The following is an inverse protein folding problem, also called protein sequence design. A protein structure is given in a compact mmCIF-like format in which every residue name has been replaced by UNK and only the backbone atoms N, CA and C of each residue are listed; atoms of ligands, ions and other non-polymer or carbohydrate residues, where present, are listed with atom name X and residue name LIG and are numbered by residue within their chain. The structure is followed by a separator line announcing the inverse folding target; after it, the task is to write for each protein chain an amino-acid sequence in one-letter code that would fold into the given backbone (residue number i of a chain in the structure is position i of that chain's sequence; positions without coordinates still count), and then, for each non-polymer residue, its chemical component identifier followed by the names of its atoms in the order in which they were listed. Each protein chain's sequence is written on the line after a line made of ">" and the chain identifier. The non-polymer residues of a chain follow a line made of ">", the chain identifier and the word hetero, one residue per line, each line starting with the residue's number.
data_IF_299273374659
#
_entry.id   IF_299273374659
#
_cell.length_a   1.000
_cell.length_b   1.000
_cell.length_c   1.000
_cell.angle_alpha   90.00
_cell.angle_beta   90.00
_cell.angle_gamma   90.00
#
_symmetry.space_group_name_H-M   'P 1'
#
loop_
_entity.id
_entity.type
_entity.pdbx_description
1 polymer ?
#
# COMPACT_ATOMS: atom_id res chain seq x y z
N UNK A 1 7.88 -11.54 -4.94
CA UNK A 1 7.91 -10.93 -3.79
C UNK A 1 7.43 -9.28 -3.10
N UNK A 2 6.82 -8.99 -2.21
CA UNK A 2 6.40 -8.01 -1.81
C UNK A 2 6.61 -7.20 -0.91
N UNK A 3 6.74 -5.82 -0.79
CA UNK A 3 6.76 -5.35 0.75
C UNK A 3 5.47 -4.79 1.58
N UNK A 4 5.15 -5.72 2.21
CA UNK A 4 3.83 -4.99 3.93
C UNK A 4 4.39 -3.57 4.30
N UNK A 5 4.14 -2.81 4.39
CA UNK A 5 4.45 -1.15 4.92
C UNK A 5 3.49 -1.05 5.90
N UNK A 6 3.51 -1.24 7.22
CA UNK A 6 2.73 -1.51 8.30
C UNK A 6 2.45 0.32 8.52
N UNK A 7 1.31 0.79 9.37
CA UNK A 7 0.93 2.18 9.79
C UNK A 7 2.27 2.17 10.62
N UNK A 8 2.92 1.62 11.57
CA UNK A 8 3.77 1.46 12.59
C UNK A 8 5.28 1.87 11.91
N UNK A 9 5.53 2.18 10.55
CA UNK A 9 6.70 1.65 9.89
C UNK A 9 7.65 0.96 9.69
N UNK A 10 7.12 0.05 10.81
CA UNK A 10 7.90 -1.53 9.98
C UNK A 10 7.42 -1.98 8.71
N UNK A 11 8.75 -3.01 8.32
CA UNK A 11 8.00 -3.55 6.93
C UNK A 11 8.55 -4.87 6.64
N UNK A 12 7.67 -5.67 6.23
CA UNK A 12 7.46 -7.19 6.03
C UNK A 12 7.49 -7.61 4.81
N UNK A 13 8.66 -8.61 4.14
CA UNK A 13 8.99 -9.25 3.16
C UNK A 13 7.28 -10.30 2.78
N UNK A 14 6.43 -10.28 1.75
CA UNK A 14 5.39 -10.63 1.71
C UNK A 14 5.33 -11.50 0.46
N UNK A 15 5.02 -13.47 0.45
CA UNK A 15 5.04 -14.16 -0.65
C UNK A 15 3.50 -14.23 -1.19
N UNK A 16 3.07 -14.48 -2.25
CA UNK A 16 1.81 -14.77 -2.89
C UNK A 16 1.69 -16.06 -2.53
N UNK A 17 -0.09 -16.59 -1.53
CA UNK A 17 0.17 -18.15 -1.12
C UNK A 17 0.16 -18.95 -2.06
N UNK A 18 -0.03 -18.50 -3.81
CA UNK A 18 -0.27 -19.70 -4.61
C UNK A 18 1.30 -19.62 -5.30
N UNK A 19 2.36 -19.03 -4.93
CA UNK A 19 3.87 -18.93 -5.29
C UNK A 19 4.03 -18.34 -6.79
N UNK A 20 3.06 -17.80 -7.22
CA UNK A 20 2.95 -17.32 -8.39
C UNK A 20 2.49 -15.36 -8.14
N UNK A 21 1.37 -15.05 -8.09
CA UNK A 21 1.03 -13.84 -8.29
C UNK A 21 -0.01 -13.78 -7.01
N UNK A 22 0.07 -12.63 -6.70
CA UNK A 22 -0.57 -11.94 -5.92
C UNK A 22 -2.54 -12.05 -5.98
N UNK A 23 -3.47 -12.92 -5.00
CA UNK A 23 -4.71 -12.69 -5.83
C UNK A 23 -5.40 -11.50 -5.15
N UNK A 24 -6.23 -10.97 -5.68
CA UNK A 24 -6.87 -10.14 -4.90
C UNK A 24 -7.60 -9.63 -3.45
N UNK A 25 -7.86 -11.23 -3.14
CA UNK A 25 -8.52 -11.69 -1.80
C UNK A 25 -7.69 -11.37 -0.61
N UNK A 26 -6.09 -12.08 -1.25
CA UNK A 26 -5.05 -11.82 -0.40
C UNK A 26 -4.54 -10.34 -0.23
N UNK A 27 -4.86 -9.63 -1.19
CA UNK A 27 -4.23 -8.14 -1.12
C UNK A 27 -5.54 -7.25 -0.42
N UNK A 28 -6.46 -7.66 -0.31
CA UNK A 28 -7.89 -7.39 0.61
C UNK A 28 -7.55 -7.22 2.05
N UNK A 29 -7.12 -8.51 1.79
CA UNK A 29 -7.05 -9.02 3.64
C UNK A 29 -5.60 -8.59 4.12
N UNK A 30 -4.69 -7.74 3.33
CA UNK A 30 -3.74 -6.84 3.44
C UNK A 30 -3.47 -5.80 3.93
N UNK A 31 -4.30 -5.28 3.20
CA UNK A 31 -4.87 -3.63 3.79
C UNK A 31 -6.20 -3.19 4.19
N UNK A 32 -7.06 -4.54 4.46
CA UNK A 32 -8.06 -4.71 5.28
C UNK A 32 -9.14 -3.55 4.98
N UNK A 33 -9.37 -4.10 3.65
CA UNK A 33 -10.40 -3.12 2.50
C UNK A 33 -10.76 -3.53 1.06
N UNK A 34 -11.70 -3.25 0.41
CA UNK A 34 -11.60 -2.97 -1.02
C UNK A 34 -9.56 -2.10 -1.45
N UNK A 35 -9.11 -2.27 -2.57
CA UNK A 35 -8.37 -1.63 -3.18
C UNK A 35 -8.65 -0.55 -3.75
N UNK A 36 -7.38 0.32 -3.83
CA UNK A 36 -7.25 1.06 -4.82
C UNK A 36 -5.71 0.87 -5.01
N UNK A 37 -5.26 1.29 -6.53
CA UNK A 37 -3.82 1.16 -6.78
C UNK A 37 -3.32 2.53 -7.32
N UNK A 38 -2.54 2.98 -6.57
CA UNK A 38 -0.98 4.17 -6.63
C UNK A 38 -0.14 3.67 -8.30
N UNK A 39 0.13 4.40 -8.93
CA UNK A 39 1.13 4.08 -9.73
C UNK A 39 2.34 5.04 -9.27
N UNK A 40 3.66 4.28 -9.12
CA UNK A 40 5.18 5.01 -8.62
C UNK A 40 5.35 5.80 -9.78
N UNK A 41 5.09 5.90 -10.78
CA UNK A 41 5.68 5.77 -12.07
C UNK A 41 7.52 5.56 -12.45
N UNK A 42 7.65 4.45 -12.05
CA UNK A 42 9.04 3.74 -11.62
C UNK A 42 8.43 2.09 -12.20
N UNK A 43 7.32 1.64 -12.68
CA UNK A 43 7.32 0.06 -12.84
C UNK A 43 6.75 -0.27 -11.49
N UNK A 44 6.81 0.10 -10.47
CA UNK A 44 6.29 0.07 -9.10
C UNK A 44 4.74 0.31 -8.75
N UNK A 45 3.88 -0.15 -7.96
CA UNK A 45 2.62 0.47 -7.45
C UNK A 45 2.67 0.28 -5.63
N UNK A 46 1.83 1.11 -5.41
CA UNK A 46 1.20 1.14 -3.82
C UNK A 46 -0.55 0.24 -4.26
N UNK A 47 -0.80 -0.96 -3.60
CA UNK A 47 -2.06 -1.08 -3.16
C UNK A 47 -2.57 -1.08 -1.69
N UNK A 48 -3.20 0.07 -1.68
CA UNK A 48 -3.61 0.15 -0.65
C UNK A 48 -5.05 0.20 -0.09
N UNK A 49 -5.52 0.46 1.11
CA UNK A 49 -7.35 0.42 1.08
C UNK A 49 -8.13 2.02 0.69
N UNK A 50 -9.23 1.81 -0.32
CA UNK A 50 -9.66 2.68 -1.04
C UNK A 50 -10.30 3.60 0.15
N UNK A 51 -10.52 3.10 1.45
CA UNK A 51 -11.82 4.09 2.50
C UNK A 51 -10.65 3.88 3.50
N UNK A 52 -9.15 4.13 3.39
CA UNK A 52 -8.39 4.50 4.50
C UNK A 52 -8.29 4.97 5.26
N UNK A 53 -8.56 6.53 4.66
CA UNK A 53 -8.49 7.47 5.00
C UNK A 53 -9.42 7.98 6.16
N UNK A 54 -10.83 6.82 5.71
CA UNK A 54 -11.92 7.46 6.91
C UNK A 54 -12.24 6.44 8.01
N UNK A 55 -10.95 5.26 8.05
CA UNK A 55 -11.08 4.57 9.20
C UNK A 55 -9.81 4.35 9.92
N UNK A 56 -8.78 4.34 9.19
CA UNK A 56 -7.41 3.73 9.35
C UNK A 56 -6.12 4.93 9.90
N UNK A 57 -5.49 4.35 10.41
CA UNK A 57 -4.11 5.51 11.11
C UNK A 57 -3.34 5.91 9.68
N UNK A 58 -2.72 7.08 9.46
CA UNK A 58 -1.73 7.69 8.62
C UNK A 58 -0.41 6.83 8.58
N UNK A 59 -0.28 6.10 7.24
CA UNK A 59 1.41 5.79 6.87
C UNK A 59 2.17 6.41 6.10
N UNK A 60 2.64 7.46 7.24
CA UNK A 60 3.72 8.40 7.08
C UNK A 60 5.15 7.71 6.21
N UNK A 61 5.20 6.68 6.12
CA UNK A 61 6.11 5.39 4.96
C UNK A 61 5.73 5.81 3.96
N UNK A 62 4.75 4.93 3.91
CA UNK A 62 4.09 4.65 2.33
C UNK A 62 3.74 6.25 1.66
N UNK A 63 3.39 7.39 2.30
CA UNK A 63 3.14 8.51 2.08
C UNK A 63 4.20 9.27 1.55
N UNK A 64 5.55 9.18 2.03
CA UNK A 64 6.55 9.54 1.73
C UNK A 64 7.49 9.02 0.61
N UNK A 65 7.02 7.93 0.37
CA UNK A 65 7.32 6.95 -0.66
C UNK A 65 6.50 7.49 -1.81
N UNK A 66 5.55 7.72 -2.03
CA UNK A 66 4.40 8.22 -3.05
C UNK A 66 4.94 9.91 -3.08
N UNK A 67 5.24 10.44 -2.47
CA UNK A 67 5.26 11.76 -2.29
C UNK A 67 6.83 12.06 -3.29
N UNK A 68 7.79 11.27 -3.02
CA UNK A 68 9.14 11.46 -3.60
C UNK A 68 8.84 10.82 -5.19
N UNK A 69 7.68 9.95 -5.43
CA UNK A 69 7.57 9.69 -6.63
C UNK A 69 6.68 10.70 -7.84
N UNK A 70 6.41 11.73 -6.83
CA UNK A 70 4.79 12.51 -7.16
C UNK A 70 3.50 12.04 -8.25
N UNK A 71 2.93 10.57 -7.09
CA UNK A 71 2.41 9.76 -7.19
C UNK A 71 0.81 10.05 -6.44
N UNK A 72 1.10 10.77 -5.77
CA UNK A 72 0.30 11.80 -4.57
C UNK A 72 0.44 13.09 -5.19
N UNK A 73 -0.72 13.98 -4.45
CA UNK A 73 -0.67 15.43 -4.38
C UNK A 73 0.46 16.01 -2.96
N UNK A 74 1.00 16.77 -3.11
CA UNK A 74 2.06 17.27 -1.80
C UNK A 74 1.40 17.60 -0.78
N UNK A 75 0.24 17.75 -0.48
CA UNK A 75 -0.95 17.82 0.63
C UNK A 75 -1.71 16.84 0.82
N UNK A 76 -1.53 15.13 -0.19
CA UNK A 76 -2.10 14.10 0.17
C UNK A 76 -1.45 12.89 1.10
N UNK A 77 -1.86 12.33 1.67
CA UNK A 77 -1.43 11.26 2.78
C UNK A 77 -2.11 9.74 2.50
N UNK A 78 -1.56 8.75 2.75
CA UNK A 78 -2.09 7.26 2.60
C UNK A 78 -1.99 6.48 4.02
N UNK A 79 -3.57 5.70 4.12
CA UNK A 79 -3.67 5.62 5.33
C UNK A 79 -3.37 3.70 5.39
N UNK A 80 -3.91 3.42 6.44
CA UNK A 80 -3.89 1.70 6.63
C UNK A 80 -2.36 1.22 6.19
N UNK A 81 -2.39 -0.22 6.30
CA UNK A 81 -1.22 -0.72 5.45
C UNK A 81 -0.87 -0.81 3.84
N UNK A 82 0.02 -0.86 3.24
CA UNK A 82 0.17 -0.87 2.02
C UNK A 82 1.24 -1.99 1.34
N UNK A 83 1.00 -2.66 0.69
CA UNK A 83 1.38 -3.49 -0.44
C UNK A 83 2.50 -2.85 -1.48
N UNK A 84 3.23 -2.90 -1.30
CA UNK A 84 4.53 -2.42 -2.67
C UNK A 84 5.03 -3.51 -3.29
#
# INVERSE_FOLDING_TARGET
>A
MATLIKTDGSKLEIQPQNGLDFQLDELQKFVDGYIEIINLHNGDILVINDNGKDVLDSNETATEIAHKHNAILGWDYICGDVVM
#
